data_IF_165300285936
#
_entry.id   IF_165300285936
#
_cell.length_a   1.000
_cell.length_b   1.000
_cell.length_c   1.000
_cell.angle_alpha   90.00
_cell.angle_beta   90.00
_cell.angle_gamma   90.00
#
_symmetry.space_group_name_H-M   'P 1'
#
loop_
_entity.id
_entity.type
_entity.pdbx_description
1 polymer ?
#
# COMPACT_ATOMS: atom_id res chain seq x y z
N UNK A 1 -3.46 -8.37 0.24
CA UNK A 1 -2.90 -7.58 -0.33
C UNK A 1 -1.88 -7.97 -1.43
N UNK A 2 -0.45 -8.13 -0.71
CA UNK A 2 0.32 -8.05 -1.61
C UNK A 2 0.36 -9.36 -2.81
N UNK A 3 -0.24 -10.47 -2.23
CA UNK A 3 -0.17 -11.26 -3.50
C UNK A 3 -1.60 -10.78 -4.82
N UNK A 4 -2.65 -10.51 -3.93
CA UNK A 4 -3.70 -9.81 -5.35
C UNK A 4 -3.32 -8.69 -6.42
N UNK A 5 -2.53 -7.73 -5.59
CA UNK A 5 -2.23 -6.77 -6.40
C UNK A 5 -0.69 -6.86 -7.00
N UNK A 6 0.34 -7.87 -6.44
CA UNK A 6 1.19 -8.44 -7.42
C UNK A 6 0.56 -9.21 -8.63
N UNK A 7 -0.14 -10.02 -8.72
CA UNK A 7 -0.88 -10.39 -9.46
C UNK A 7 -1.52 -9.45 -11.04
N UNK A 8 -2.18 -8.55 -10.41
CA UNK A 8 -2.27 -7.63 -11.09
C UNK A 8 -1.51 -6.98 -12.01
N UNK A 9 -0.45 -6.35 -11.49
CA UNK A 9 0.71 -5.80 -12.25
C UNK A 9 1.18 -6.39 -13.32
N UNK A 10 0.87 -7.82 -13.20
CA UNK A 10 1.21 -9.20 -14.60
C UNK A 10 0.67 -8.63 -15.21
N UNK A 11 -0.63 -8.10 -15.78
CA UNK A 11 -1.94 -8.07 -16.76
C UNK A 11 -1.60 -6.55 -17.44
N UNK A 12 -1.12 -5.71 -16.59
CA UNK A 12 -0.59 -4.30 -16.79
C UNK A 12 0.34 -4.31 -18.61
N UNK A 13 -0.19 -3.57 -19.77
CA UNK A 13 0.72 -3.30 -20.95
C UNK A 13 1.83 -2.37 -20.32
N UNK A 14 2.79 -2.77 -20.95
CA UNK A 14 4.01 -2.61 -20.69
C UNK A 14 4.34 -1.31 -21.47
N UNK A 15 3.58 -0.01 -21.53
CA UNK A 15 3.76 0.94 -22.15
C UNK A 15 4.85 2.14 -21.20
N UNK A 16 5.23 3.21 -21.78
CA UNK A 16 6.38 3.54 -21.12
C UNK A 16 5.69 4.33 -19.64
N UNK A 17 4.59 4.91 -19.81
CA UNK A 17 3.67 5.56 -18.25
C UNK A 17 3.53 4.51 -17.77
N UNK A 18 3.29 3.18 -18.16
CA UNK A 18 2.73 2.24 -17.37
C UNK A 18 3.97 1.64 -16.66
N UNK A 19 5.55 1.39 -17.48
CA UNK A 19 6.35 1.27 -16.51
C UNK A 19 6.61 2.00 -15.39
N UNK A 20 6.77 3.04 -15.68
CA UNK A 20 7.28 3.88 -14.66
C UNK A 20 5.88 3.85 -13.16
N UNK A 21 4.75 3.92 -13.64
CA UNK A 21 3.91 3.83 -12.16
C UNK A 21 4.10 2.35 -11.89
N UNK A 22 4.17 1.49 -12.41
CA UNK A 22 4.49 0.05 -11.82
C UNK A 22 6.16 -0.29 -11.31
N UNK A 23 7.07 0.59 -11.45
CA UNK A 23 8.42 0.88 -10.51
C UNK A 23 8.11 1.11 -9.47
N UNK A 24 6.67 2.27 -9.26
CA UNK A 24 6.99 3.12 -8.23
C UNK A 24 5.77 2.23 -7.21
N UNK A 25 4.86 1.68 -7.63
CA UNK A 25 3.41 0.60 -7.08
C UNK A 25 4.52 -0.45 -6.90
N UNK A 26 5.52 -1.25 -7.35
CA UNK A 26 5.94 -2.42 -6.79
C UNK A 26 7.05 -1.92 -5.23
N UNK A 27 7.90 -0.89 -5.59
CA UNK A 27 8.17 -0.10 -4.72
C UNK A 27 7.54 0.30 -3.54
N UNK A 28 6.62 0.95 -3.53
CA UNK A 28 5.48 1.02 -2.40
C UNK A 28 4.86 -0.08 -1.71
N UNK A 29 4.79 -1.32 -2.63
CA UNK A 29 4.03 -2.48 -2.07
C UNK A 29 4.54 -3.17 -1.25
N UNK A 30 6.32 -3.09 -1.76
CA UNK A 30 7.15 -3.96 -0.96
C UNK A 30 7.48 -3.58 0.12
N UNK A 31 7.63 -1.76 0.31
CA UNK A 31 7.46 -0.87 1.58
C UNK A 31 6.81 -1.13 2.99
N UNK A 32 5.33 -1.53 1.97
CA UNK A 32 4.46 -1.92 3.43
C UNK A 32 4.81 -3.05 4.21
N UNK A 33 5.43 -4.26 3.38
CA UNK A 33 5.27 -4.93 4.05
C UNK A 33 6.38 -5.60 4.63
N UNK A 34 7.82 -4.46 4.32
CA UNK A 34 9.10 -4.46 5.03
C UNK A 34 8.48 -3.82 6.40
N UNK A 35 7.82 -2.31 6.25
CA UNK A 35 7.90 -2.20 7.26
C UNK A 35 7.13 -2.30 8.11
N UNK A 36 5.75 -3.57 7.95
CA UNK A 36 4.94 -4.15 8.79
C UNK A 36 5.88 -5.13 9.64
N UNK A 37 6.69 -5.83 9.01
CA UNK A 37 7.78 -6.71 9.59
C UNK A 37 8.44 -6.65 10.48
N UNK A 38 9.34 -4.98 9.99
CA UNK A 38 9.80 -4.12 10.90
C UNK A 38 9.24 -3.96 12.44
N UNK A 39 7.41 -3.34 12.35
CA UNK A 39 7.16 -2.96 13.34
C UNK A 39 7.00 -4.32 14.60
N UNK A 40 6.88 -5.68 13.91
CA UNK A 40 6.91 -6.86 14.58
C UNK A 40 8.33 -6.89 15.67
N UNK A 41 9.56 -6.31 15.10
CA UNK A 41 10.43 -6.08 16.13
C UNK A 41 11.02 -5.18 16.93
N UNK A 42 10.39 -4.47 16.89
CA UNK A 42 10.67 -3.07 17.78
C UNK A 42 10.49 -3.30 19.57
N UNK A 43 10.59 -2.57 20.17
CA UNK A 43 10.62 -2.78 21.47
C UNK A 43 9.80 -1.70 22.54
N UNK A 44 10.01 -0.46 21.56
CA UNK A 44 9.21 0.73 22.24
C UNK A 44 8.05 0.65 21.58
N UNK A 45 7.27 1.58 22.39
CA UNK A 45 5.62 1.84 21.57
C UNK A 45 6.12 3.24 20.93
N UNK A 46 6.74 4.01 20.70
CA UNK A 46 7.18 4.90 19.76
C UNK A 46 7.95 4.74 18.84
N UNK A 47 8.54 3.77 18.65
CA UNK A 47 9.28 2.70 17.30
C UNK A 47 8.21 2.05 17.05
N UNK A 48 7.19 1.44 17.36
CA UNK A 48 5.75 0.96 16.95
C UNK A 48 5.37 1.96 15.81
N UNK A 49 4.88 2.69 16.71
CA UNK A 49 3.84 3.80 16.23
C UNK A 49 4.84 4.98 14.91
N UNK A 50 6.11 4.44 15.12
CA UNK A 50 6.99 5.31 13.95
C UNK A 50 6.81 3.99 12.90
N UNK A 51 6.59 2.70 12.83
CA UNK A 51 7.16 1.90 12.31
C UNK A 51 5.77 1.81 11.04
N UNK A 52 4.73 1.71 12.32
CA UNK A 52 3.10 1.93 11.23
C UNK A 52 2.82 3.37 10.44
N UNK A 53 3.79 4.29 11.67
CA UNK A 53 3.25 5.56 10.45
C UNK A 53 4.11 5.68 8.86
N UNK A 54 5.08 5.16 8.48
CA UNK A 54 5.73 4.50 7.37
C UNK A 54 4.79 4.10 6.61
N UNK A 55 4.45 2.59 7.22
CA UNK A 55 3.49 1.45 6.71
C UNK A 55 2.31 2.41 6.14
N UNK A 56 1.69 3.41 6.91
CA UNK A 56 0.41 4.32 6.29
C UNK A 56 0.83 4.96 5.36
N UNK A 57 1.94 5.57 5.56
CA UNK A 57 2.60 6.25 3.97
C UNK A 57 2.20 5.54 3.26
N UNK A 58 3.13 4.63 3.13
CA UNK A 58 3.36 3.60 1.50
C UNK A 58 2.21 3.15 1.00
N UNK A 59 1.27 3.13 1.66
CA UNK A 59 -0.40 2.36 1.44
C UNK A 59 -0.99 3.73 0.74
N UNK A 60 -1.05 5.17 1.09
CA UNK A 60 -1.50 6.04 0.83
C UNK A 60 -0.53 6.29 -0.43
N UNK A 61 0.32 6.16 -0.51
CA UNK A 61 1.19 6.38 -2.05
C UNK A 61 1.14 5.10 -2.87
N UNK A 62 0.24 3.64 -2.58
CA UNK A 62 0.06 2.61 -3.34
C UNK A 62 -0.94 3.28 -3.92
N UNK A 63 -2.38 3.43 -2.93
CA UNK A 63 -3.64 4.03 -3.49
C UNK A 63 -3.28 5.22 -4.34
N UNK A 64 -2.74 6.16 -4.48
CA UNK A 64 -2.13 7.34 -5.55
C UNK A 64 -1.71 6.22 -6.60
N UNK A 65 -0.78 5.49 -6.65
CA UNK A 65 -0.24 5.01 -8.28
C UNK A 65 -1.38 3.97 -8.74
N UNK A 66 -1.66 3.35 -8.00
CA UNK A 66 -3.62 2.42 -8.24
C UNK A 66 -4.43 3.32 -9.01
N UNK A 67 -4.51 4.90 -8.08
CA UNK A 67 -5.53 5.49 -9.07
C UNK A 67 -5.07 6.09 -10.57
N UNK A 68 -4.23 6.50 -10.50
CA UNK A 68 -3.47 6.75 -11.91
C UNK A 68 -3.32 5.71 -12.94
N UNK A 69 -2.63 4.29 -12.45
CA UNK A 69 -3.15 2.94 -13.27
C UNK A 69 -4.74 2.85 -13.71
N UNK A 70 -5.17 2.93 -12.82
CA UNK A 70 -6.82 2.62 -12.86
C UNK A 70 -7.01 3.72 -14.79
N UNK A 71 -6.56 5.16 -14.19
CA UNK A 71 -7.27 6.06 -15.57
C UNK A 71 -6.49 5.45 -16.76
N UNK A 72 -5.51 4.96 -16.88
CA UNK A 72 -4.62 4.76 -17.87
C UNK A 72 -5.21 3.27 -18.65
N UNK A 73 -5.47 2.34 -17.75
CA UNK A 73 -5.76 0.81 -17.98
C UNK A 73 -7.33 0.71 -17.96
N UNK A 74 -8.35 1.27 -18.69
CA UNK A 74 -9.62 1.48 -18.70
C UNK A 74 -9.81 -0.74 -18.89
N UNK A 75 -9.58 -1.10 -19.05
CA UNK A 75 -10.05 -2.27 -19.10
C UNK A 75 -9.00 -2.92 -18.37
N UNK A 76 -8.62 -2.39 -17.30
CA UNK A 76 -8.51 -3.10 -15.87
C UNK A 76 -9.19 -2.60 -14.28
N UNK A 77 -10.03 -1.70 -14.92
CA UNK A 77 -10.09 -0.92 -13.72
C UNK A 77 -11.26 -1.66 -12.71
N UNK A 78 -12.15 -2.76 -13.14
CA UNK A 78 -12.79 -2.61 -12.11
C UNK A 78 -11.80 -3.95 -10.95
N UNK A 79 -10.99 -4.76 -11.84
CA UNK A 79 -9.89 -5.35 -10.91
C UNK A 79 -9.02 -4.21 -10.20
N UNK A 80 -8.64 -2.75 -11.03
CA UNK A 80 -7.94 -2.26 -10.25
C UNK A 80 -8.72 -1.35 -8.86
N UNK A 81 -9.74 -1.02 -8.97
CA UNK A 81 -11.03 -1.14 -7.70
C UNK A 81 -11.47 -1.49 -6.57
N UNK A 82 -10.90 -3.18 -6.79
CA UNK A 82 -10.89 -4.02 -5.85
C UNK A 82 -9.97 -3.51 -5.26
N UNK A 83 -8.80 -3.37 -5.45
CA UNK A 83 -7.27 -3.74 -4.98
C UNK A 83 -7.40 -2.15 -4.32
N UNK A 84 -7.95 -1.16 -4.50
CA UNK A 84 -7.83 0.52 -4.61
C UNK A 84 -8.94 0.34 -3.12
N UNK A 85 -10.24 -0.67 -2.49
CA UNK A 85 -10.76 -0.64 -1.69
C UNK A 85 -9.85 -1.65 -0.71
N UNK A 86 -9.60 -2.71 -1.05
CA UNK A 86 -8.80 -3.48 -0.39
C UNK A 86 -7.52 -2.31 0.27
N UNK A 87 -6.96 -1.74 -0.68
CA UNK A 87 -6.04 -0.84 -0.15
C UNK A 87 -6.30 0.56 1.57
N UNK A 88 -7.51 0.97 0.66
CA UNK A 88 -8.44 1.97 1.57
C UNK A 88 -8.82 1.44 3.13
N UNK A 89 -9.60 0.11 3.11
CA UNK A 89 -9.52 -0.87 4.31
C UNK A 89 -8.36 -1.04 5.34
N UNK A 90 -7.07 -0.97 4.38
CA UNK A 90 -5.50 -1.90 5.21
C UNK A 90 -5.39 -0.34 5.95
N UNK A 91 -5.52 0.95 5.08
CA UNK A 91 -5.36 2.45 5.52
C UNK A 91 -6.45 2.58 6.78
N UNK A 92 -7.44 2.06 7.06
CA UNK A 92 -8.16 2.63 8.09
C UNK A 92 -7.94 1.47 9.19
N UNK A 93 -7.00 0.31 8.99
CA UNK A 93 -7.09 -0.74 9.99
C UNK A 93 -5.47 0.01 10.35
N UNK A 94 -4.64 0.28 9.76
CA UNK A 94 -3.48 0.51 10.02
C UNK A 94 -3.72 2.25 11.08
N UNK A 95 -4.93 3.27 10.46
CA UNK A 95 -4.63 3.99 11.20
C UNK A 95 -5.61 4.02 12.64
N UNK A 96 -6.24 2.99 12.67
CA UNK A 96 -6.78 2.70 13.47
C UNK A 96 -5.92 1.98 15.29
N UNK A 97 -4.84 1.15 14.46
CA UNK A 97 -3.82 0.67 15.22
C UNK A 97 -2.64 1.59 15.83
N UNK A 98 -2.34 2.89 15.02
CA UNK A 98 -1.64 3.75 15.66
C UNK A 98 -2.79 4.86 16.36
N UNK A 99 -3.73 4.78 15.93
CA UNK A 99 -4.57 5.74 17.32
C UNK A 99 -4.86 5.14 18.52
N UNK A 100 -5.11 3.49 18.49
CA UNK A 100 -5.02 3.02 19.84
C UNK A 100 -3.65 2.75 20.36
N UNK A 101 -2.43 2.71 19.56
CA UNK A 101 -1.26 2.80 20.24
C UNK A 101 -0.84 4.35 20.63
N UNK A 102 -1.81 5.25 20.27
CA UNK A 102 -1.24 6.04 21.23
C UNK A 102 -1.94 6.62 22.18
N UNK A 103 -3.47 5.89 22.33
CA UNK A 103 -4.47 6.21 23.76
C UNK A 103 -3.76 5.41 24.89
N UNK A 104 -3.83 3.88 24.65
CA UNK A 104 -2.60 3.60 26.11
C UNK A 104 -2.24 4.34 26.82
N UNK A 105 -2.37 4.36 28.30
CA UNK A 105 -1.72 5.27 29.02
C UNK A 105 -0.37 3.87 29.74
#
# INVERSE_FOLDING_TARGET
>A
MTSSSLILLRKVPKTYENIVILNQLTRSITSVGANDQEADGVTTRNDFIHCYTIVRKELKETYYWLRLLSILNNVLTKQIDYVLTENDEIIRIISSIIYNTQKKH
#
